data_IF_787979716290
#
_entry.id   IF_787979716290
#
_cell.length_a   1.000
_cell.length_b   1.000
_cell.length_c   1.000
_cell.angle_alpha   90.00
_cell.angle_beta   90.00
_cell.angle_gamma   90.00
#
_symmetry.space_group_name_H-M   'P 1'
#
loop_
_entity.id
_entity.type
_entity.pdbx_description
1 polymer ?
#
# COMPACT_ATOMS: atom_id res chain seq x y z
N UNK A 1 -11.75 0.68 10.25
CA UNK A 1 -12.75 0.96 9.36
C UNK A 1 -14.29 1.21 9.95
N UNK A 2 -14.39 -0.04 9.98
CA UNK A 2 -15.67 -0.64 10.14
C UNK A 2 -16.52 0.08 11.49
N UNK A 3 -15.82 0.14 12.29
CA UNK A 3 -15.95 0.52 14.06
C UNK A 3 -15.92 1.75 13.73
N UNK A 4 -14.91 2.80 13.05
CA UNK A 4 -15.34 3.98 13.10
C UNK A 4 -15.91 4.77 12.44
N UNK A 5 -16.48 3.84 11.33
CA UNK A 5 -18.14 4.28 10.51
C UNK A 5 -18.74 3.73 11.20
N UNK A 6 -19.07 3.19 12.66
CA UNK A 6 -20.48 3.37 12.94
C UNK A 6 -20.63 1.84 13.45
N UNK A 7 -20.25 0.78 12.94
CA UNK A 7 -20.55 -0.73 13.81
C UNK A 7 -20.04 -0.84 15.26
N UNK A 8 -21.17 -1.54 15.58
CA UNK A 8 -21.21 -1.53 17.31
C UNK A 8 -20.32 -3.11 17.35
N UNK A 9 -19.97 -3.55 16.12
CA UNK A 9 -20.13 -5.86 16.62
C UNK A 9 -19.38 -5.61 15.24
N UNK A 10 -18.41 -6.44 15.00
CA UNK A 10 -18.38 -7.46 13.81
C UNK A 10 -17.62 -8.68 14.29
N UNK A 11 -18.57 -9.41 12.95
CA UNK A 11 -18.09 -11.02 12.83
C UNK A 11 -17.54 -11.52 11.56
N UNK A 12 -15.98 -11.59 11.94
CA UNK A 12 -15.77 -12.04 10.55
C UNK A 12 -15.56 -13.47 10.13
N UNK A 13 -17.11 -13.74 9.60
CA UNK A 13 -17.26 -15.30 9.73
C UNK A 13 -16.85 -16.22 8.59
N UNK A 14 -16.24 -15.35 7.30
CA UNK A 14 -15.25 -16.26 6.65
C UNK A 14 -13.76 -16.21 7.27
N UNK A 15 -13.04 -14.88 7.92
CA UNK A 15 -11.96 -15.53 8.41
C UNK A 15 -12.32 -16.84 9.29
N UNK A 16 -13.11 -17.35 10.42
CA UNK A 16 -13.07 -18.07 11.21
C UNK A 16 -13.07 -19.40 9.96
N UNK A 17 -14.19 -19.51 8.92
CA UNK A 17 -14.06 -20.75 8.09
C UNK A 17 -12.81 -21.03 7.31
N UNK A 18 -12.05 -19.86 7.13
CA UNK A 18 -10.68 -19.90 6.25
C UNK A 18 -9.59 -20.69 7.52
N UNK A 19 -9.98 -20.11 8.66
CA UNK A 19 -9.13 -20.96 9.94
C UNK A 19 -9.51 -22.20 10.07
N UNK A 20 -10.75 -22.24 10.03
CA UNK A 20 -11.13 -23.72 10.28
C UNK A 20 -10.77 -25.26 8.88
N UNK A 21 -10.48 -24.49 7.31
CA UNK A 21 -9.82 -25.06 6.48
C UNK A 21 -8.55 -25.21 7.23
N UNK A 22 -8.08 -24.34 7.51
CA UNK A 22 -6.37 -24.01 7.24
C UNK A 22 -5.93 -25.05 8.49
N UNK A 23 -6.37 -25.08 9.44
CA UNK A 23 -6.32 -26.91 10.95
C UNK A 23 -6.61 -27.72 10.11
N UNK A 24 -7.86 -27.85 9.67
CA UNK A 24 -8.17 -29.70 8.88
C UNK A 24 -7.22 -29.34 7.68
N UNK A 25 -6.25 -28.53 6.73
CA UNK A 25 -5.27 -29.07 5.97
C UNK A 25 -4.17 -29.58 6.80
N UNK A 26 -4.18 -28.83 8.21
CA UNK A 26 -2.55 -28.69 9.00
C UNK A 26 -1.74 -27.88 9.28
N UNK A 27 -2.13 -26.87 8.06
CA UNK A 27 -1.34 -26.04 7.61
C UNK A 27 -1.21 -25.19 8.75
N UNK A 28 -2.16 -24.70 9.77
CA UNK A 28 -1.95 -24.39 11.53
C UNK A 28 -2.33 -25.37 12.27
N UNK A 29 -1.76 -25.45 13.32
CA UNK A 29 -1.35 -26.39 14.01
C UNK A 29 -2.21 -25.88 15.87
N UNK A 30 -3.16 -26.58 15.79
CA UNK A 30 -4.05 -26.60 16.91
C UNK A 30 -5.84 -26.77 16.76
N UNK A 31 -6.20 -26.70 17.93
CA UNK A 31 -7.30 -26.51 18.31
C UNK A 31 -8.35 -25.76 17.85
N UNK A 32 -9.47 -26.00 17.37
CA UNK A 32 -10.59 -24.75 16.87
C UNK A 32 -10.25 -23.60 17.58
N UNK A 33 -10.72 -23.95 18.85
CA UNK A 33 -11.13 -23.30 20.39
C UNK A 33 -9.99 -22.09 20.65
N UNK A 34 -8.82 -22.62 20.80
CA UNK A 34 -7.76 -21.90 20.89
C UNK A 34 -7.34 -21.05 19.85
N UNK A 35 -6.89 -21.86 18.34
CA UNK A 35 -6.82 -20.59 17.16
C UNK A 35 -8.09 -19.40 17.00
N UNK A 36 -9.05 -19.76 17.32
CA UNK A 36 -9.77 -18.61 16.97
C UNK A 36 -9.69 -17.34 17.95
N UNK A 37 -9.60 -18.01 19.59
CA UNK A 37 -9.44 -16.88 20.45
C UNK A 37 -8.07 -16.14 20.16
N UNK A 38 -6.83 -16.55 19.75
CA UNK A 38 -5.38 -16.17 18.87
C UNK A 38 -5.74 -15.42 18.70
N UNK A 39 -6.62 -15.61 17.38
CA UNK A 39 -7.55 -14.65 16.22
C UNK A 39 -7.91 -13.35 16.63
N UNK A 40 -9.05 -13.63 17.45
CA UNK A 40 -9.33 -12.29 18.16
C UNK A 40 -8.60 -11.67 18.93
N UNK A 41 -7.65 -12.26 19.58
CA UNK A 41 -6.33 -11.75 20.64
C UNK A 41 -5.81 -10.83 19.98
N UNK A 42 -5.07 -11.31 18.37
CA UNK A 42 -4.43 -10.78 17.58
C UNK A 42 -5.15 -9.54 16.67
N UNK A 43 -6.67 -9.30 16.62
CA UNK A 43 -7.44 -8.26 16.23
C UNK A 43 -7.89 -7.39 17.14
N UNK A 44 -7.89 -8.06 18.32
CA UNK A 44 -8.14 -7.18 19.66
C UNK A 44 -6.70 -6.15 19.44
N UNK A 45 -5.56 -6.44 19.74
CA UNK A 45 -4.42 -5.75 20.01
C UNK A 45 -4.06 -4.96 18.93
N UNK A 46 -4.75 -5.16 17.54
CA UNK A 46 -4.48 -4.36 16.17
C UNK A 46 -5.53 -3.13 16.37
N UNK A 47 -6.55 -3.30 16.47
CA UNK A 47 -7.76 -2.07 16.77
C UNK A 47 -6.92 -1.42 18.12
N UNK A 48 -6.86 -1.82 19.09
CA UNK A 48 -6.08 -1.08 20.49
C UNK A 48 -4.40 -0.12 19.62
N UNK A 49 -3.89 -0.65 18.75
CA UNK A 49 -2.42 -0.17 18.40
C UNK A 49 -3.38 1.04 17.29
N UNK A 50 -4.53 0.80 16.82
CA UNK A 50 -4.97 2.21 16.06
C UNK A 50 -5.21 3.03 16.94
N UNK A 51 -6.21 2.68 17.67
CA UNK A 51 -6.86 3.65 18.84
C UNK A 51 -5.24 4.63 19.89
N UNK A 52 -4.35 3.78 19.75
CA UNK A 52 -3.47 4.69 20.55
C UNK A 52 -2.97 5.63 19.55
N UNK A 53 -2.40 5.51 18.30
CA UNK A 53 -1.80 6.44 17.58
C UNK A 53 -2.71 7.55 18.00
N UNK A 54 -4.14 7.88 17.79
CA UNK A 54 -4.86 8.97 18.36
C UNK A 54 -4.77 9.07 19.05
N UNK A 55 -4.28 8.59 20.36
CA UNK A 55 -4.05 9.23 21.98
C UNK A 55 -5.72 8.30 22.58
N UNK A 56 -6.88 7.71 21.65
CA UNK A 56 -8.13 7.14 22.18
C UNK A 56 -7.88 6.31 22.91
N UNK A 57 -8.43 6.00 24.35
CA UNK A 57 -8.21 5.12 25.29
C UNK A 57 -9.66 4.35 25.41
N UNK A 58 -10.97 4.91 24.51
CA UNK A 58 -11.87 3.45 24.43
C UNK A 58 -12.65 3.97 23.14
N UNK A 59 -13.28 2.45 23.03
CA UNK A 59 -13.61 1.91 21.96
C UNK A 59 -14.86 2.94 21.61
N UNK A 60 -15.52 2.70 22.34
CA UNK A 60 -16.71 3.51 22.78
C UNK A 60 -16.91 5.12 21.67
N UNK A 61 -15.28 6.00 22.06
CA UNK A 61 -15.65 7.14 21.61
C UNK A 61 -14.57 6.96 20.35
N UNK A 62 -14.40 6.07 19.80
CA UNK A 62 -13.62 5.62 18.26
C UNK A 62 -14.91 5.60 17.07
N UNK A 63 -16.04 4.49 18.00
CA UNK A 63 -17.01 4.48 16.91
C UNK A 63 -17.85 5.67 16.65
N UNK A 64 -17.92 5.26 15.10
CA UNK A 64 -18.36 6.88 14.55
C UNK A 64 -17.15 7.64 14.73
N UNK A 65 -16.06 8.16 14.71
CA UNK A 65 -15.28 8.93 15.00
C UNK A 65 -15.14 9.41 13.29
N UNK A 66 -14.68 8.74 12.92
CA UNK A 66 -14.72 8.82 11.02
C UNK A 66 -12.95 9.41 11.15
N UNK A 67 -12.05 8.98 12.11
CA UNK A 67 -10.36 9.08 12.49
C UNK A 67 -9.56 8.58 11.02
N UNK A 68 -10.15 9.23 9.76
CA UNK A 68 -9.78 8.20 8.71
C UNK A 68 -9.44 9.67 7.52
N UNK A 69 -9.17 9.72 6.06
CA UNK A 69 -8.71 9.84 5.11
C UNK A 69 -9.47 9.05 3.94
N UNK A 70 -10.30 9.49 2.73
CA UNK A 70 -10.21 9.03 1.25
C UNK A 70 -9.51 9.69 0.35
N UNK A 71 -8.65 8.39 -0.01
CA UNK A 71 -7.72 9.21 -1.27
C UNK A 71 -8.37 8.19 -2.51
N UNK A 72 -8.51 8.61 -3.88
CA UNK A 72 -8.82 8.25 -4.62
C UNK A 72 -10.49 7.50 -4.43
N UNK A 73 -11.60 8.41 -4.08
CA UNK A 73 -13.00 8.19 -4.31
C UNK A 73 -13.42 9.51 -4.81
N UNK A 74 -13.91 8.98 -5.27
CA UNK A 74 -15.07 10.42 -6.18
C UNK A 74 -16.31 11.24 -4.91
N UNK A 75 -16.39 12.26 -5.19
CA UNK A 75 -17.43 12.81 -4.38
C UNK A 75 -18.76 11.99 -3.88
N UNK A 76 -18.88 11.92 -4.66
CA UNK A 76 -20.89 10.96 -4.64
C UNK A 76 -20.64 10.08 -3.32
N UNK A 77 -19.02 8.70 -3.85
CA UNK A 77 -19.01 8.24 -2.87
C UNK A 77 -18.91 8.26 -1.54
N UNK A 78 -17.96 9.30 -1.31
CA UNK A 78 -17.59 9.77 0.33
C UNK A 78 -18.66 10.64 0.62
N UNK A 79 -19.58 11.41 -0.13
CA UNK A 79 -21.17 11.79 0.55
C UNK A 79 -22.35 11.04 0.88
N UNK A 80 -22.17 9.87 -0.06
CA UNK A 80 -23.58 8.97 0.70
C UNK A 80 -22.72 7.98 1.44
N UNK A 81 -21.34 7.21 1.36
CA UNK A 81 -20.78 6.46 2.64
C UNK A 81 -19.63 6.65 3.70
N UNK A 82 -19.34 7.71 3.19
CA UNK A 82 -18.23 8.37 4.34
C UNK A 82 -18.49 9.49 4.42
N UNK A 83 -19.80 10.52 4.38
CA UNK A 83 -20.02 11.98 4.99
C UNK A 83 -19.00 12.22 6.09
N UNK A 84 -18.24 13.57 5.01
CA UNK A 84 -17.62 14.07 6.87
C UNK A 84 -16.30 13.69 6.52
N UNK A 85 -15.88 12.99 5.90
CA UNK A 85 -14.36 12.17 5.51
C UNK A 85 -13.70 12.69 4.47
N UNK A 86 -12.57 13.77 5.02
CA UNK A 86 -11.75 14.32 3.67
C UNK A 86 -11.40 13.39 2.73
N UNK A 87 -11.67 14.41 1.34
CA UNK A 87 -11.36 13.19 0.41
C UNK A 87 -10.28 14.52 -0.76
N UNK A 88 -9.46 14.55 -0.62
CA UNK A 88 -8.05 15.76 -1.50
C UNK A 88 -7.79 14.99 -3.01
N UNK A 89 -8.16 14.31 -3.03
CA UNK A 89 -7.54 13.54 -4.38
C UNK A 89 -8.82 12.47 -4.67
N UNK A 90 -9.31 12.80 -5.41
CA UNK A 90 -11.18 11.90 -5.45
C UNK A 90 -10.88 11.45 -6.95
N UNK A 91 -11.61 10.31 -7.08
CA UNK A 91 -11.32 9.26 -7.76
C UNK A 91 -12.66 8.69 -8.03
N UNK A 92 -12.21 6.58 -7.95
CA UNK A 92 -13.53 5.78 -8.34
C UNK A 92 -14.87 6.38 -7.89
N UNK A 93 -15.67 6.05 -8.50
CA UNK A 93 -17.50 6.20 -8.74
C UNK A 93 -18.05 4.84 -8.48
N UNK A 94 -19.22 5.38 -8.20
CA UNK A 94 -19.89 3.39 -7.72
C UNK A 94 -19.91 2.97 -9.12
N UNK A 95 -19.71 3.25 -10.19
CA UNK A 95 -19.63 2.33 -11.66
C UNK A 95 -18.41 1.78 -11.38
N UNK A 96 -16.97 2.29 -11.13
CA UNK A 96 -15.97 1.93 -11.35
C UNK A 96 -15.45 0.93 -10.25
N UNK A 97 -16.17 0.87 -8.82
CA UNK A 97 -16.26 0.03 -7.74
C UNK A 97 -17.20 -1.42 -8.03
N UNK A 98 -18.33 -0.83 -8.79
CA UNK A 98 -19.49 -2.16 -9.40
C UNK A 98 -18.37 -2.79 -10.23
N UNK A 99 -17.90 -2.32 -11.57
CA UNK A 99 -17.35 -3.15 -12.10
C UNK A 99 -16.08 -3.67 -12.05
N UNK A 100 -15.38 -3.40 -10.84
CA UNK A 100 -14.31 -4.05 -10.13
C UNK A 100 -14.45 -5.48 -9.77
N UNK A 101 -15.58 -5.16 -8.73
CA UNK A 101 -16.49 -6.26 -8.07
C UNK A 101 -17.10 -7.31 -9.25
N UNK A 102 -17.55 -7.28 -10.19
CA UNK A 102 -18.12 -7.70 -10.93
C UNK A 102 -17.01 -8.41 -11.82
N UNK A 103 -15.72 -7.97 -11.81
CA UNK A 103 -14.58 -8.84 -12.82
C UNK A 103 -14.01 -9.50 -11.53
N UNK A 104 -14.27 -9.50 -10.21
CA UNK A 104 -13.39 -10.40 -8.89
C UNK A 104 -14.46 -11.41 -9.11
N UNK A 105 -15.66 -10.87 -9.00
CA UNK A 105 -16.84 -12.34 -8.74
C UNK A 105 -16.53 -13.10 -9.76
N UNK A 106 -16.74 -13.01 -11.18
CA UNK A 106 -15.86 -13.51 -12.74
C UNK A 106 -15.12 -14.40 -12.21
N UNK A 107 -14.21 -13.79 -11.91
CA UNK A 107 -12.86 -14.30 -11.79
C UNK A 107 -13.06 -15.84 -10.55
N UNK A 108 -13.62 -15.42 -9.21
CA UNK A 108 -13.77 -16.36 -8.08
C UNK A 108 -14.67 -17.42 -8.37
N UNK A 109 -16.07 -17.10 -9.46
CA UNK A 109 -16.84 -18.05 -9.57
C UNK A 109 -16.10 -19.16 -10.85
N UNK A 110 -14.81 -18.49 -11.64
CA UNK A 110 -14.40 -19.47 -12.65
C UNK A 110 -13.62 -20.86 -12.16
N UNK A 111 -14.04 -21.97 -12.35
CA UNK A 111 -13.17 -23.00 -11.90
C UNK A 111 -11.91 -23.51 -11.54
N UNK A 112 -11.92 -22.75 -13.43
CA UNK A 112 -10.16 -22.86 -13.61
C UNK A 112 -9.31 -21.87 -13.11
N UNK A 113 -9.78 -20.99 -12.12
CA UNK A 113 -8.84 -20.04 -11.22
C UNK A 113 -8.85 -20.46 -10.20
N UNK A 114 -7.41 -20.88 -9.20
CA UNK A 114 -7.38 -20.98 -8.19
C UNK A 114 -7.19 -19.63 -7.46
N UNK A 115 -7.29 -19.95 -6.28
CA UNK A 115 -6.87 -18.28 -5.10
C UNK A 115 -5.13 -18.42 -5.67
N UNK A 116 -5.46 -17.07 -6.47
CA UNK A 116 -3.60 -16.76 -6.87
C UNK A 116 -2.93 -16.41 -5.43
N UNK A 117 -1.39 -16.74 -4.95
CA UNK A 117 -0.78 -16.28 -4.22
C UNK A 117 -1.01 -14.50 -3.81
N UNK A 118 -0.86 -13.73 -4.80
CA UNK A 118 -0.58 -12.24 -5.27
C UNK A 118 0.54 -11.81 -4.86
N UNK A 119 0.69 -10.73 -4.31
CA UNK A 119 1.74 -9.76 -4.67
C UNK A 119 1.98 -8.37 -4.20
N UNK A 120 0.95 -8.53 -3.18
CA UNK A 120 1.12 -6.98 -2.71
C UNK A 120 1.35 -6.79 -1.51
N UNK A 121 2.06 -7.92 -0.74
CA UNK A 121 2.88 -7.57 0.60
C UNK A 121 4.68 -7.62 0.13
N UNK A 122 4.71 -8.28 -1.32
CA UNK A 122 5.82 -9.03 -1.31
C UNK A 122 6.08 -9.28 -3.10
N UNK A 123 7.19 -8.65 -3.53
CA UNK A 123 7.34 -8.65 -4.92
C UNK A 123 6.66 -10.93 -5.62
N UNK A 124 6.18 -10.98 -6.27
CA UNK A 124 6.10 -12.18 -7.21
C UNK A 124 5.82 -11.56 -8.60
N UNK A 125 6.80 -12.46 -9.19
CA UNK A 125 6.82 -12.12 -10.86
C UNK A 125 5.53 -12.46 -11.55
N UNK A 126 5.27 -11.65 -12.39
CA UNK A 126 4.41 -11.70 -12.67
C UNK A 126 2.75 -10.81 -12.26
N UNK A 127 2.48 -10.74 -10.89
CA UNK A 127 2.35 -10.01 -9.79
C UNK A 127 1.62 -8.42 -9.71
N UNK A 128 1.82 -7.88 -8.89
CA UNK A 128 1.26 -6.69 -8.58
C UNK A 128 2.57 -5.84 -8.70
N UNK A 129 2.74 -4.38 -9.16
CA UNK A 129 3.85 -3.65 -9.70
C UNK A 129 4.58 -3.32 -8.38
N UNK A 130 6.02 -3.50 -7.97
CA UNK A 130 6.71 -2.84 -6.97
C UNK A 130 7.52 -1.76 -7.07
N UNK A 131 7.37 -0.84 -6.73
CA UNK A 131 9.05 0.28 -7.03
C UNK A 131 10.24 -0.08 -6.72
N UNK A 132 10.36 -1.10 -5.43
CA UNK A 132 11.53 -1.58 -5.40
C UNK A 132 11.35 -3.55 -6.37
N UNK A 133 11.40 -3.72 -6.93
CA UNK A 133 11.91 -5.12 -8.38
C UNK A 133 13.50 -5.30 -8.50
N UNK A 134 13.49 -6.45 -8.72
CA UNK A 134 14.88 -7.02 -9.10
C UNK A 134 15.63 -6.48 -10.00
N UNK A 135 14.96 -6.52 -11.13
CA UNK A 135 15.40 -5.24 -12.08
C UNK A 135 16.06 -3.77 -11.82
N UNK A 136 14.66 -2.95 -10.88
CA UNK A 136 15.16 -2.02 -10.09
C UNK A 136 16.74 -1.70 -9.65
N UNK A 137 16.72 -2.83 -8.16
CA UNK A 137 17.77 -3.16 -7.38
C UNK A 137 18.93 -3.66 -8.36
N UNK A 138 19.20 -4.47 -8.94
CA UNK A 138 20.31 -5.26 -9.52
C UNK A 138 20.90 -3.88 -10.44
N UNK A 139 20.40 -3.21 -10.91
CA UNK A 139 21.21 -1.86 -11.81
C UNK A 139 20.98 -1.12 -10.98
N UNK A 140 20.73 -0.75 -10.16
CA UNK A 140 21.27 0.57 -9.37
C UNK A 140 22.24 0.18 -8.59
N UNK A 141 22.47 -1.43 -8.13
CA UNK A 141 23.67 -1.64 -7.72
C UNK A 141 25.04 -2.10 -8.02
N UNK A 142 24.49 -2.30 -9.55
CA UNK A 142 25.75 -2.25 -10.70
C UNK A 142 26.13 -0.48 -11.05
N UNK A 143 25.35 0.04 -10.90
CA UNK A 143 25.67 1.44 -11.26
C UNK A 143 26.56 2.17 -10.12
N UNK A 144 25.93 1.81 -9.34
CA UNK A 144 27.02 1.85 -7.86
C UNK A 144 28.29 1.62 -7.28
N UNK A 145 28.15 0.06 -7.58
CA UNK A 145 29.21 -0.84 -7.18
C UNK A 145 30.64 -0.42 -8.93
N UNK A 146 30.29 -0.09 -9.84
CA UNK A 146 31.06 0.03 -11.18
C UNK A 146 31.40 1.61 -11.33
N UNK A 147 30.76 2.45 -10.39
CA UNK A 147 30.47 3.79 -10.49
C UNK A 147 30.68 4.27 -12.03
N UNK A 148 29.46 3.58 -12.35
CA UNK A 148 29.11 3.75 -13.72
C UNK A 148 27.57 4.45 -13.90
N UNK A 149 27.78 5.77 -14.71
CA UNK A 149 26.98 6.63 -15.13
C UNK A 149 25.96 6.29 -16.37
N UNK A 150 26.31 5.37 -16.88
CA UNK A 150 25.67 4.37 -18.49
C UNK A 150 24.12 3.83 -17.48
N UNK A 151 24.83 2.81 -16.65
CA UNK A 151 24.07 2.25 -15.79
C UNK A 151 23.00 2.79 -15.27
N UNK A 152 23.64 4.08 -14.70
CA UNK A 152 22.37 5.01 -13.82
C UNK A 152 21.50 5.19 -14.22
N UNK A 153 21.79 5.45 -15.61
CA UNK A 153 20.65 6.08 -16.93
C UNK A 153 19.70 4.99 -17.32
N UNK A 154 20.36 3.63 -17.52
CA UNK A 154 19.33 2.78 -17.35
C UNK A 154 18.42 2.58 -16.18
N UNK A 155 19.03 2.25 -15.32
CA UNK A 155 18.44 2.14 -13.85
C UNK A 155 17.39 3.45 -13.93
N UNK A 156 17.79 4.71 -13.96
CA UNK A 156 16.48 6.15 -14.09
C UNK A 156 15.82 5.50 -15.21
N UNK A 157 15.59 5.05 -16.12
CA UNK A 157 14.71 4.20 -17.47
C UNK A 157 13.60 3.71 -16.66
N UNK A 158 14.10 2.66 -16.41
CA UNK A 158 13.25 1.53 -15.68
C UNK A 158 12.43 2.22 -14.38
N UNK A 159 13.23 3.25 -13.67
CA UNK A 159 12.14 4.04 -12.85
C UNK A 159 11.23 4.87 -13.03
N UNK A 160 11.25 5.61 -14.60
CA UNK A 160 10.89 6.68 -15.00
C UNK A 160 10.01 6.22 -16.21
N UNK A 161 9.91 5.11 -17.18
CA UNK A 161 8.88 4.28 -17.50
C UNK A 161 8.28 3.58 -16.91
N UNK A 162 8.02 3.46 -16.21
CA UNK A 162 6.92 2.40 -15.21
C UNK A 162 6.09 2.79 -15.48
N UNK A 163 4.65 1.62 -15.01
CA UNK A 163 3.33 2.31 -14.90
C UNK A 163 3.35 3.25 -13.92
N UNK A 164 1.60 4.64 -14.05
CA UNK A 164 1.90 4.93 -13.14
C UNK A 164 1.90 4.30 -11.33
N UNK A 165 2.51 4.40 -10.27
CA UNK A 165 2.58 3.64 -9.53
C UNK A 165 2.38 4.59 -8.41
N UNK A 166 2.87 5.85 -8.12
CA UNK A 166 2.87 7.28 -7.46
C UNK A 166 2.10 8.02 -8.05
N UNK A 167 1.68 9.23 -6.68
CA UNK A 167 0.88 10.43 -7.70
C UNK A 167 1.62 11.53 -8.26
N UNK A 168 3.09 11.06 -8.01
CA UNK A 168 4.21 12.11 -8.68
C UNK A 168 4.01 11.64 -10.08
N UNK A 169 4.12 10.05 -10.70
CA UNK A 169 4.10 9.96 -11.93
C UNK A 169 2.92 10.03 -12.67
N UNK A 170 2.02 11.23 -12.20
CA UNK A 170 1.07 11.58 -13.02
C UNK A 170 1.27 13.25 -13.14
N UNK A 171 2.46 13.49 -12.89
CA UNK A 171 2.89 15.18 -12.84
C UNK A 171 4.12 14.85 -14.05
N UNK A 172 3.86 16.49 -14.74
CA UNK A 172 4.84 16.41 -15.89
C UNK A 172 5.45 17.83 -15.16
N UNK A 173 6.74 17.84 -15.61
CA UNK A 173 7.67 18.88 -15.30
C UNK A 173 7.43 19.94 -16.80
N UNK A 174 6.57 21.28 -16.29
CA UNK A 174 6.71 22.25 -17.47
C UNK A 174 8.42 22.99 -17.91
N UNK A 175 8.51 22.53 -19.31
CA UNK A 175 9.92 23.19 -19.35
C UNK A 175 9.95 24.26 -19.80
N UNK A 176 11.18 25.20 -19.72
CA UNK A 176 11.24 26.63 -20.80
C UNK A 176 11.62 26.13 -22.51
N UNK A 177 11.19 26.85 -22.82
CA UNK A 177 11.53 26.76 -24.04
C UNK A 177 13.27 26.56 -24.65
N UNK A 178 13.72 27.69 -24.03
CA UNK A 178 15.48 27.51 -23.98
C UNK A 178 15.75 27.28 -22.91
N UNK A 179 16.72 26.38 -22.88
CA UNK A 179 17.84 25.38 -21.96
C UNK A 179 18.45 25.99 -21.33
N UNK A 180 19.11 26.52 -20.20
CA UNK A 180 20.10 26.81 -19.19
C UNK A 180 21.10 26.28 -20.29
N UNK A 181 22.17 26.80 -20.28
CA UNK A 181 23.44 25.39 -19.87
C UNK A 181 24.34 25.03 -19.06
N UNK A 182 24.39 23.99 -18.48
CA UNK A 182 24.98 23.37 -17.45
C UNK A 182 26.08 24.15 -16.77
N UNK A 183 26.24 25.15 -17.42
CA UNK A 183 27.52 26.00 -16.07
C UNK A 183 26.97 26.70 -15.57
N UNK A 184 25.68 27.42 -16.23
CA UNK A 184 24.76 28.14 -15.53
C UNK A 184 23.73 27.82 -14.49
N UNK A 185 24.05 26.21 -14.10
CA UNK A 185 23.47 25.38 -13.02
C UNK A 185 24.37 25.37 -12.17
N UNK A 186 23.69 25.34 -10.40
CA UNK A 186 24.46 25.27 -9.55
C UNK A 186 25.46 24.06 -9.33
N UNK A 187 26.93 24.04 -8.72
CA UNK A 187 27.96 23.05 -8.91
C UNK A 187 27.31 21.55 -7.55
N UNK A 188 27.64 20.44 -7.85
CA UNK A 188 27.10 19.78 -7.41
C UNK A 188 27.58 19.73 -6.16
N UNK A 189 28.23 20.20 -5.52
CA UNK A 189 28.55 20.72 -4.40
C UNK A 189 27.24 20.99 -3.36
N UNK A 190 26.47 22.23 -4.12
CA UNK A 190 25.85 22.94 -3.28
C UNK A 190 24.52 22.00 -2.93
N UNK A 191 24.39 21.26 -4.45
CA UNK A 191 23.41 19.94 -4.65
C UNK A 191 23.40 19.07 -3.32
N UNK A 192 23.87 18.35 -3.42
CA UNK A 192 24.54 17.55 -2.06
C UNK A 192 24.00 17.49 -0.66
N UNK A 193 24.66 19.48 -0.56
CA UNK A 193 24.40 19.81 0.76
C UNK A 193 22.66 19.60 1.03
N UNK A 194 21.73 19.52 0.09
CA UNK A 194 20.70 18.88 -0.07
C UNK A 194 20.01 17.61 0.34
N UNK A 195 20.89 16.90 0.57
CA UNK A 195 20.78 15.21 0.53
C UNK A 195 21.00 15.22 1.91
N UNK A 196 19.75 14.41 2.23
CA UNK A 196 20.63 13.66 3.64
C UNK A 196 20.09 12.53 3.83
N UNK A 197 21.12 11.44 4.60
CA UNK A 197 20.83 10.07 4.80
C UNK A 197 19.73 9.94 6.11
N UNK A 198 18.49 9.25 5.37
CA UNK A 198 17.86 9.16 7.04
C UNK A 198 18.41 8.35 7.90
N UNK A 199 18.25 8.77 9.22
CA UNK A 199 18.39 8.33 10.57
C UNK A 199 17.66 6.60 10.37
N UNK A 200 19.05 5.66 10.34
CA UNK A 200 18.28 4.33 10.25
C UNK A 200 18.91 3.89 11.66
N UNK A 201 18.42 3.41 12.68
CA UNK A 201 18.98 2.82 13.98
C UNK A 201 20.11 1.73 13.71
N UNK A 202 21.28 1.81 14.42
CA UNK A 202 22.30 1.20 14.43
C UNK A 202 22.00 -0.47 14.79
N UNK A 203 21.06 -0.82 15.66
CA UNK A 203 20.36 -2.14 15.57
C UNK A 203 19.22 -2.71 14.61
N UNK A 204 18.98 -1.91 13.23
CA UNK A 204 18.32 -2.32 12.43
C UNK A 204 18.99 -2.94 11.22
N UNK A 205 20.37 -2.47 11.70
CA UNK A 205 22.04 -3.08 10.11
C UNK A 205 22.01 -4.35 10.28
N UNK A 206 22.44 -4.74 12.02
CA UNK A 206 22.83 -6.13 12.05
C UNK A 206 21.72 -7.07 11.46
#
# INVERSE_FOLDING_TARGET
>A
MLIGFGASAVYPFLAYEVLGDLIRTGEVLGDLYEVFKNYRKGITKGLLKILSKMGISTVASYRGAQLFEAIGLSEEVCDLSFRGVPSRLKGARFVDIEAEQKALAAEAWSPRKPIQQGGLLKFVFGGEYHAYNPDVVSTLQAAVQQGDYSKFKEYTSLVDQRPVSMIRDLLQVRTIDQPLNIDEIEPLSEIFKRFDSAGISLGAFT
#
